data_IF_214501958460
#
_entry.id   IF_214501958460
#
_cell.length_a   1.000
_cell.length_b   1.000
_cell.length_c   1.000
_cell.angle_alpha   90.00
_cell.angle_beta   90.00
_cell.angle_gamma   90.00
#
_symmetry.space_group_name_H-M   'P 1'
#
loop_
_entity.id
_entity.type
_entity.pdbx_description
1 polymer ?
#
# COMPACT_ATOMS: atom_id res chain seq x y z
N UNK A 1 -8.78 -16.69 -17.20
CA UNK A 1 -9.46 -15.95 -16.63
C UNK A 1 -9.03 -14.49 -16.02
N UNK A 2 -9.83 -13.27 -16.25
CA UNK A 2 -9.73 -11.87 -16.84
C UNK A 2 -9.39 -11.33 -15.63
N UNK A 3 -8.67 -10.78 -15.15
CA UNK A 3 -8.10 -9.47 -14.27
C UNK A 3 -8.87 -8.25 -14.37
N UNK A 4 -9.78 -8.06 -13.24
CA UNK A 4 -10.37 -6.74 -13.36
C UNK A 4 -9.88 -5.72 -12.36
N UNK A 5 -10.74 -4.36 -12.63
CA UNK A 5 -10.29 -3.64 -11.48
C UNK A 5 -11.78 -3.53 -10.59
N UNK A 6 -11.44 -3.98 -9.10
CA UNK A 6 -12.32 -4.03 -8.13
C UNK A 6 -13.44 -2.96 -7.95
N UNK A 7 -14.42 -2.54 -7.48
CA UNK A 7 -15.36 -1.79 -7.28
C UNK A 7 -15.89 -1.75 -6.42
N UNK A 8 -16.29 -0.35 -5.48
CA UNK A 8 -17.05 -1.09 -3.97
C UNK A 8 -17.86 -2.30 -3.72
N UNK A 9 -18.97 -2.78 -4.64
CA UNK A 9 -19.30 -3.54 -4.86
C UNK A 9 -19.05 -4.83 -4.44
N UNK A 10 -17.49 -4.71 -4.59
CA UNK A 10 -17.00 -6.17 -4.31
C UNK A 10 -16.21 -6.15 -2.69
N UNK A 11 -16.44 -4.88 -1.86
CA UNK A 11 -15.88 -4.30 -0.92
C UNK A 11 -15.87 -5.71 -0.06
N UNK A 12 -16.98 -6.64 0.11
CA UNK A 12 -17.43 -7.94 1.16
C UNK A 12 -16.60 -8.96 0.80
N UNK A 13 -16.43 -9.13 -0.47
CA UNK A 13 -15.97 -10.40 -1.00
C UNK A 13 -14.07 -9.98 -0.57
N UNK A 14 -13.99 -8.94 -1.12
CA UNK A 14 -12.15 -8.47 -0.52
C UNK A 14 -12.23 -8.70 0.56
N UNK A 15 -12.96 -8.15 1.77
CA UNK A 15 -12.78 -8.72 3.28
C UNK A 15 -12.74 -9.97 3.53
N UNK A 16 -13.31 -11.06 2.62
CA UNK A 16 -13.66 -11.67 2.94
C UNK A 16 -12.30 -12.61 2.54
N UNK A 17 -11.93 -12.49 1.71
CA UNK A 17 -10.94 -13.06 0.91
C UNK A 17 -8.97 -12.12 1.83
N UNK A 18 -9.06 -11.11 2.13
CA UNK A 18 -7.98 -10.93 3.02
C UNK A 18 -8.05 -11.59 4.31
N UNK A 19 -9.24 -11.92 5.13
CA UNK A 19 -9.21 -12.65 6.37
C UNK A 19 -8.84 -14.18 6.05
N UNK A 20 -9.16 -14.86 5.12
CA UNK A 20 -8.93 -16.14 4.49
C UNK A 20 -7.52 -16.46 3.92
N UNK A 21 -6.89 -15.61 3.56
CA UNK A 21 -5.54 -15.43 3.37
C UNK A 21 -4.39 -14.87 3.86
N UNK A 22 -4.79 -14.85 5.32
CA UNK A 22 -3.13 -14.13 6.09
C UNK A 22 -2.00 -14.33 5.96
N UNK A 23 -0.99 -13.28 5.69
CA UNK A 23 0.30 -13.52 5.37
C UNK A 23 1.04 -14.42 6.09
N UNK A 24 1.26 -15.35 5.63
CA UNK A 24 2.57 -16.42 6.05
C UNK A 24 3.86 -15.77 6.04
N UNK A 25 4.45 -15.99 7.74
CA UNK A 25 5.82 -15.27 7.91
C UNK A 25 6.05 -16.38 8.88
N UNK A 26 6.98 -15.88 9.83
CA UNK A 26 7.55 -16.23 11.13
C UNK A 26 6.43 -15.83 12.33
N UNK A 27 5.70 -14.92 11.68
CA UNK A 27 4.63 -14.31 12.59
C UNK A 27 3.48 -14.59 11.22
N UNK A 28 2.26 -15.17 11.99
CA UNK A 28 1.07 -15.19 10.83
C UNK A 28 0.59 -13.81 11.18
N UNK A 29 0.49 -12.67 10.30
CA UNK A 29 -0.11 -11.32 9.84
C UNK A 29 -1.30 -11.04 9.21
N UNK A 30 -2.44 -10.70 9.70
CA UNK A 30 -3.58 -10.64 9.18
C UNK A 30 -4.16 -9.22 9.29
N UNK A 31 -4.06 -8.24 8.27
CA UNK A 31 -4.37 -6.85 7.94
C UNK A 31 -6.13 -7.14 8.11
N UNK A 32 -6.91 -6.14 9.13
CA UNK A 32 -8.54 -6.36 9.40
C UNK A 32 -8.56 -5.25 8.33
N UNK A 33 -9.50 -5.44 7.16
CA UNK A 33 -9.92 -4.87 6.69
C UNK A 33 -11.44 -4.41 7.03
N UNK A 34 -12.06 -4.82 7.29
CA UNK A 34 -13.42 -4.78 7.71
C UNK A 34 -13.76 -3.10 8.21
N UNK A 35 -14.95 -2.54 8.15
CA UNK A 35 -15.80 -2.67 6.97
C UNK A 35 -15.04 -2.06 5.61
N UNK A 36 -14.55 -2.00 5.51
CA UNK A 36 -14.35 -0.85 4.52
C UNK A 36 -12.52 -1.16 4.04
N UNK A 37 -12.93 -2.62 2.80
CA UNK A 37 -11.04 -2.59 2.29
C UNK A 37 -10.26 -1.68 1.38
N UNK A 38 -11.11 -0.86 1.15
CA UNK A 38 -10.88 0.74 0.16
C UNK A 38 -9.94 1.62 0.51
N UNK A 39 -10.16 1.64 2.10
CA UNK A 39 -10.25 2.85 3.19
C UNK A 39 -8.43 2.75 3.33
N UNK A 40 -7.62 1.53 3.04
CA UNK A 40 -6.07 1.74 3.32
C UNK A 40 -5.66 2.21 1.72
N UNK A 41 -6.65 1.41 0.66
CA UNK A 41 -6.14 1.95 -0.70
C UNK A 41 -6.41 3.09 -1.30
N UNK A 42 -7.50 3.81 -0.76
CA UNK A 42 -7.41 4.91 -0.78
C UNK A 42 -6.30 5.94 0.30
N UNK A 43 -5.74 5.39 1.09
CA UNK A 43 -4.57 6.08 1.76
C UNK A 43 -3.16 5.74 0.87
N UNK A 44 -3.13 4.88 -0.28
CA UNK A 44 -2.13 5.13 -1.04
C UNK A 44 -2.39 6.48 -1.94
N UNK A 45 -2.99 6.65 -2.16
CA UNK A 45 -3.69 7.44 -3.14
C UNK A 45 -4.79 7.47 -4.11
N UNK A 46 -4.99 8.49 -4.45
CA UNK A 46 -6.60 8.83 -5.67
C UNK A 46 -6.16 7.47 -6.83
N UNK A 47 -5.32 7.26 -7.30
CA UNK A 47 -5.24 6.58 -8.58
C UNK A 47 -4.85 4.89 -7.68
N UNK A 48 -5.24 4.44 -6.46
CA UNK A 48 -4.95 3.71 -6.23
C UNK A 48 -6.32 2.28 -6.13
N UNK A 49 -5.93 1.22 -7.19
CA UNK A 49 -6.94 0.38 -7.47
C UNK A 49 -6.09 -0.79 -7.22
N UNK A 50 -7.77 -1.80 -7.00
CA UNK A 50 -7.36 -2.85 -6.40
C UNK A 50 -7.53 -3.91 -7.89
N UNK A 51 -6.63 -5.07 -8.20
CA UNK A 51 -7.08 -5.51 -9.33
C UNK A 51 -7.41 -6.80 -8.67
N UNK A 52 -8.35 -7.89 -9.05
CA UNK A 52 -9.27 -9.11 -8.98
C UNK A 52 -9.71 -9.78 -10.01
N UNK A 53 -9.15 -10.95 -9.28
CA UNK A 53 -10.05 -12.11 -10.69
C UNK A 53 -10.78 -12.65 -9.51
N UNK A 54 -12.02 -13.15 -10.69
CA UNK A 54 -13.20 -13.56 -10.12
C UNK A 54 -12.94 -15.14 -9.70
N UNK A 55 -13.96 -15.75 -8.51
CA UNK A 55 -14.04 -17.16 -8.25
C UNK A 55 -14.58 -17.73 -9.77
N UNK A 56 -14.53 -19.18 -10.41
CA UNK A 56 -15.56 -19.86 -10.47
C UNK A 56 -16.92 -20.18 -10.32
N UNK A 57 -17.73 -19.55 -10.82
CA UNK A 57 -19.27 -19.73 -10.23
C UNK A 57 -19.62 -18.52 -9.81
N UNK A 58 -19.06 -17.18 -9.76
CA UNK A 58 -19.41 -15.76 -8.91
C UNK A 58 -19.12 -15.55 -7.74
N UNK A 59 -19.89 -14.44 -7.93
CA UNK A 59 -19.66 -14.07 -6.09
C UNK A 59 -18.64 -13.61 -4.94
N UNK A 60 -17.27 -14.49 -5.38
CA UNK A 60 -16.26 -14.47 -4.95
C UNK A 60 -14.86 -14.06 -5.27
N UNK A 61 -14.06 -13.70 -4.78
CA UNK A 61 -12.55 -13.09 -5.37
C UNK A 61 -12.39 -14.39 -5.15
N UNK A 62 -11.03 -14.97 -6.37
CA UNK A 62 -10.26 -16.17 -5.99
C UNK A 62 -8.74 -15.58 -5.82
N UNK A 63 -8.82 -14.09 -6.28
CA UNK A 63 -7.14 -13.71 -5.95
C UNK A 63 -7.40 -11.94 -6.13
N UNK A 64 -6.65 -11.31 -5.43
CA UNK A 64 -6.41 -10.04 -5.40
C UNK A 64 -4.94 -9.12 -5.19
N UNK A 65 -4.68 -7.82 -6.02
CA UNK A 65 -3.50 -7.53 -5.56
C UNK A 65 -4.13 -5.64 -5.52
N UNK A 66 -3.06 -5.10 -5.15
CA UNK A 66 -3.67 -3.62 -5.54
C UNK A 66 -2.20 -2.46 -6.00
N UNK A 67 -2.31 -2.06 -6.59
CA UNK A 67 -1.22 -1.04 -7.61
C UNK A 67 -1.57 0.53 -7.06
N UNK A 68 -0.74 0.79 -6.74
CA UNK A 68 -0.73 2.34 -6.50
C UNK A 68 0.24 3.35 -7.32
N UNK A 69 -0.02 4.03 -8.34
CA UNK A 69 0.95 4.71 -8.54
C UNK A 69 1.15 6.24 -7.73
N UNK A 70 2.67 6.34 -7.90
CA UNK A 70 3.04 7.23 -6.98
C UNK A 70 4.19 7.74 -7.15
N UNK A 71 4.44 9.47 -6.09
CA UNK A 71 5.50 10.20 -6.39
C UNK A 71 6.44 10.35 -5.23
N UNK A 72 7.16 9.83 -5.70
CA UNK A 72 8.32 9.60 -3.98
C UNK A 72 9.85 10.17 -4.67
N UNK A 73 10.64 10.82 -2.99
CA UNK A 73 12.01 11.01 -4.04
C UNK A 73 12.70 9.95 -3.99
N UNK A 74 13.71 9.96 -4.91
CA UNK A 74 14.80 9.15 -5.07
C UNK A 74 16.21 9.83 -5.32
N UNK A 75 16.90 9.67 -4.50
CA UNK A 75 18.09 10.31 -4.40
C UNK A 75 17.53 11.90 -3.69
N UNK A 76 17.69 13.10 -4.87
CA UNK A 76 17.15 14.37 -4.91
C UNK A 76 16.03 14.58 -5.76
N UNK A 77 15.99 13.36 -6.49
CA UNK A 77 14.53 14.36 -7.42
C UNK A 77 13.31 13.29 -7.41
N UNK A 78 12.45 13.69 -8.02
CA UNK A 78 10.70 13.11 -7.26
C UNK A 78 10.55 12.44 -8.68
N UNK A 79 10.29 10.96 -8.36
CA UNK A 79 10.37 9.96 -9.38
C UNK A 79 8.77 9.22 -9.51
N UNK A 80 8.11 8.80 -10.62
CA UNK A 80 7.05 7.88 -10.51
C UNK A 80 7.34 6.34 -10.03
N UNK A 81 6.62 5.93 -9.15
CA UNK A 81 6.70 5.00 -8.77
C UNK A 81 5.50 3.90 -8.99
N UNK A 82 5.39 3.27 -8.59
CA UNK A 82 4.29 2.13 -8.47
C UNK A 82 4.72 1.27 -7.61
N UNK A 83 3.38 1.05 -6.28
CA UNK A 83 3.45 0.63 -5.11
C UNK A 83 2.67 -0.46 -5.46
N UNK A 84 3.19 -1.76 -5.34
CA UNK A 84 2.43 -3.29 -5.19
C UNK A 84 2.29 -3.95 -3.98
N UNK A 85 0.76 -4.03 -3.89
CA UNK A 85 0.59 -4.92 -2.51
C UNK A 85 -0.38 -5.65 -2.63
N UNK A 86 -0.89 -6.15 -1.34
CA UNK A 86 -2.06 -6.95 -1.19
C UNK A 86 -2.31 -8.44 -1.83
N UNK A 87 -0.95 -9.06 -2.43
CA UNK A 87 -1.32 -10.20 -3.74
C UNK A 87 -1.77 -11.22 -2.85
N UNK A 88 -3.33 -11.38 -2.82
CA UNK A 88 -3.47 -12.78 -2.19
C UNK A 88 -4.34 -13.26 -3.27
N UNK A 89 -3.94 -14.99 -2.75
CA UNK A 89 -5.02 -16.16 -3.42
C UNK A 89 -5.98 -16.75 -2.37
N UNK A 90 -7.02 -17.26 -3.17
CA UNK A 90 -7.84 -18.17 -1.87
C UNK A 90 -7.22 -19.12 -2.00
N UNK A 91 -6.85 -19.67 -0.85
CA UNK A 91 -6.30 -21.05 -0.42
C UNK A 91 -6.88 -22.21 -1.03
N UNK A 92 -8.09 -22.00 -1.53
CA UNK A 92 -8.78 -23.13 -2.30
C UNK A 92 -8.16 -22.97 -3.78
N UNK A 93 -7.84 -21.68 -4.63
CA UNK A 93 -7.12 -21.20 -5.86
C UNK A 93 -6.06 -21.58 -5.65
N UNK A 94 -5.68 -21.91 -4.89
CA UNK A 94 -4.03 -22.43 -4.99
C UNK A 94 -3.40 -23.28 -6.33
N UNK A 95 -2.31 -22.85 -7.06
CA UNK A 95 -1.74 -23.62 -7.78
C UNK A 95 -1.82 -23.60 -9.38
N UNK A 96 -3.25 -22.44 -9.04
CA UNK A 96 -3.57 -21.71 -10.54
C UNK A 96 -2.82 -20.49 -10.77
N UNK A 97 -2.50 -19.86 -11.89
CA UNK A 97 -1.63 -18.80 -12.54
C UNK A 97 -1.87 -17.36 -11.96
N UNK A 98 -2.93 -17.09 -11.52
CA UNK A 98 -3.38 -16.43 -10.81
C UNK A 98 -2.27 -15.11 -10.35
N UNK A 99 -1.34 -15.69 -9.26
CA UNK A 99 -0.14 -14.91 -9.17
C UNK A 99 0.45 -14.41 -10.64
N UNK A 100 0.36 -14.54 -11.75
CA UNK A 100 0.94 -14.58 -12.73
C UNK A 100 0.48 -13.32 -13.61
N UNK A 101 -0.80 -13.95 -13.32
CA UNK A 101 -2.45 -13.20 -14.60
C UNK A 101 -2.29 -11.53 -13.68
N UNK A 102 -2.11 -11.52 -12.48
CA UNK A 102 -1.93 -10.15 -11.48
C UNK A 102 -0.97 -9.35 -11.61
N UNK A 103 0.85 -10.49 -11.68
CA UNK A 103 1.51 -9.47 -11.84
C UNK A 103 1.71 -8.97 -13.36
N UNK A 104 1.38 -9.96 -13.94
CA UNK A 104 0.91 -9.13 -15.90
C UNK A 104 0.16 -8.42 -16.24
N UNK A 105 -0.61 -8.25 -15.31
CA UNK A 105 -1.40 -6.68 -15.12
C UNK A 105 -0.99 -5.79 -14.50
N UNK A 106 -0.51 -5.53 -13.39
CA UNK A 106 0.46 -4.83 -12.63
C UNK A 106 1.62 -4.33 -13.51
N UNK A 107 2.13 -4.93 -14.71
CA UNK A 107 3.42 -4.65 -15.46
C UNK A 107 2.75 -3.49 -16.32
N UNK A 108 1.46 -4.10 -17.41
CA UNK A 108 0.80 -2.79 -17.65
C UNK A 108 0.19 -1.65 -17.08
N UNK A 109 0.20 -1.63 -16.09
CA UNK A 109 -0.43 -0.68 -15.03
C UNK A 109 1.43 0.26 -15.32
N UNK A 110 2.32 -0.63 -14.51
CA UNK A 110 3.30 0.24 -14.30
C UNK A 110 3.96 0.99 -15.91
N UNK A 111 3.95 0.31 -17.18
CA UNK A 111 4.11 0.93 -18.42
C UNK A 111 3.13 1.87 -18.85
N UNK A 112 1.48 1.77 -18.21
CA UNK A 112 0.36 2.96 -18.66
C UNK A 112 1.07 4.21 -17.73
N UNK A 113 1.32 4.08 -16.40
CA UNK A 113 1.54 4.96 -15.59
C UNK A 113 2.64 5.96 -15.44
N UNK A 114 3.52 5.31 -16.25
CA UNK A 114 5.21 5.52 -17.02
C UNK A 114 5.92 5.32 -15.37
N UNK A 115 5.86 4.97 -14.44
CA UNK A 115 6.30 4.47 -13.62
C UNK A 115 7.55 3.99 -13.89
N UNK A 116 8.77 4.58 -13.22
CA UNK A 116 10.47 4.27 -13.43
C UNK A 116 10.16 2.69 -12.90
N UNK A 117 9.76 2.42 -11.79
CA UNK A 117 10.27 1.41 -11.58
C UNK A 117 8.75 0.90 -10.35
N UNK A 118 8.71 -0.27 -10.08
CA UNK A 118 7.56 -0.83 -9.13
C UNK A 118 8.42 -0.94 -7.61
N UNK A 119 7.58 -0.99 -6.31
CA UNK A 119 8.08 -1.30 -4.91
C UNK A 119 7.27 -2.12 -4.78
N UNK A 120 7.80 -3.23 -3.80
CA UNK A 120 6.70 -4.45 -3.15
C UNK A 120 7.25 -4.68 -1.55
N UNK A 121 6.54 -4.65 -0.72
CA UNK A 121 7.26 -5.54 0.59
C UNK A 121 6.76 -6.67 0.89
N UNK A 122 7.51 -7.22 0.92
CA UNK A 122 7.34 -8.88 1.50
C UNK A 122 8.16 -9.12 2.81
N UNK A 123 6.92 -9.68 3.47
CA UNK A 123 7.00 -10.15 4.53
C UNK A 123 8.20 -11.06 5.39
N UNK A 124 9.13 -10.94 5.82
CA UNK A 124 10.17 -12.15 6.04
C UNK A 124 9.49 -12.90 6.78
N UNK A 125 10.35 -14.50 5.69
CA UNK A 125 9.92 -15.52 6.18
C UNK A 125 8.78 -15.99 5.24
N UNK A 126 8.07 -15.11 4.30
CA UNK A 126 7.20 -15.59 3.43
C UNK A 126 7.19 -16.45 2.10
N UNK A 127 7.63 -17.44 1.98
CA UNK A 127 7.90 -18.32 1.14
C UNK A 127 7.27 -18.36 -0.01
N UNK A 128 6.22 -18.40 0.16
CA UNK A 128 4.96 -18.24 -1.16
C UNK A 128 5.36 -16.87 -2.02
N UNK A 129 5.70 -15.76 -1.14
CA UNK A 129 5.87 -15.08 -2.18
C UNK A 129 7.64 -14.64 -2.38
N UNK A 130 7.98 -15.12 -2.24
CA UNK A 130 9.65 -15.45 -2.50
C UNK A 130 9.98 -15.93 -3.07
N UNK A 131 9.10 -16.97 -3.69
CA UNK A 131 9.60 -17.84 -4.70
C UNK A 131 8.74 -16.87 -6.19
N UNK A 132 7.82 -16.36 -5.45
CA UNK A 132 7.45 -15.44 -6.98
C UNK A 132 8.31 -14.43 -7.13
N UNK A 133 8.64 -13.64 -6.21
CA UNK A 133 10.01 -12.60 -6.94
C UNK A 133 11.32 -13.03 -6.67
N UNK A 134 11.33 -13.77 -6.82
CA UNK A 134 12.77 -14.96 -6.62
C UNK A 134 12.30 -16.06 -8.67
N UNK A 135 11.47 -15.61 -8.90
CA UNK A 135 10.84 -16.65 -10.33
C UNK A 135 11.44 -15.90 -11.52
N UNK A 136 12.54 -16.28 -12.58
CA UNK A 136 12.84 -15.73 -13.39
C UNK A 136 11.51 -15.60 -14.45
N UNK A 137 10.56 -16.42 -14.45
CA UNK A 137 9.63 -16.54 -15.52
C UNK A 137 8.08 -15.68 -15.22
N UNK A 138 8.90 -15.04 -14.18
CA UNK A 138 7.54 -13.70 -13.51
C UNK A 138 7.74 -12.59 -14.57
N UNK A 139 6.45 -11.72 -14.59
CA UNK A 139 6.25 -10.58 -15.57
C UNK A 139 6.87 -9.53 -15.37
N UNK A 140 7.45 -9.71 -13.49
CA UNK A 140 8.13 -8.66 -13.32
C UNK A 140 9.25 -8.90 -12.45
N UNK A 141 10.41 -8.34 -13.14
CA UNK A 141 11.84 -8.91 -12.20
C UNK A 141 11.98 -8.08 -10.62
N UNK A 142 12.29 -8.67 -9.80
CA UNK A 142 12.23 -8.18 -8.50
C UNK A 142 13.88 -7.87 -8.03
N UNK A 143 13.76 -6.64 -7.60
CA UNK A 143 15.66 -6.85 -6.92
C UNK A 143 15.85 -6.64 -5.58
N UNK A 144 16.31 -6.94 -4.60
CA UNK A 144 16.12 -6.76 -3.06
C UNK A 144 16.31 -6.07 -2.88
N UNK A 145 16.23 -4.53 -2.87
CA UNK A 145 16.60 -2.81 -2.26
C UNK A 145 16.83 -2.80 -1.14
N UNK A 146 16.10 -3.30 -0.05
CA UNK A 146 16.35 -3.11 1.53
C UNK A 146 15.34 -4.25 2.46
N UNK A 147 15.86 -4.34 3.73
CA UNK A 147 14.99 -4.86 4.72
C UNK A 147 14.82 -4.12 5.18
N UNK A 148 13.40 -4.29 5.69
CA UNK A 148 12.57 -2.82 6.97
C UNK A 148 12.62 -3.48 8.17
N UNK A 149 12.48 -2.83 9.25
CA UNK A 149 12.54 -3.57 10.60
C UNK A 149 10.92 -2.67 11.26
N UNK A 150 9.65 -3.27 11.17
CA UNK A 150 8.91 -2.63 11.97
C UNK A 150 8.85 -2.82 13.13
N UNK A 151 9.15 -2.09 14.10
CA UNK A 151 8.85 -2.06 15.44
C UNK A 151 7.06 -1.31 16.27
N UNK A 152 6.32 -2.22 16.94
CA UNK A 152 5.23 -1.71 17.68
C UNK A 152 5.90 -1.41 18.70
N UNK A 153 5.28 -0.13 18.97
CA UNK A 153 5.77 0.75 20.94
C UNK A 153 4.21 0.83 21.03
N UNK A 154 4.04 0.21 22.41
CA UNK A 154 2.83 0.32 22.81
C UNK A 154 3.50 1.47 24.32
N UNK A 155 2.34 2.53 24.09
CA UNK A 155 2.13 3.72 24.62
C UNK A 155 1.30 3.89 26.14
N UNK A 156 1.98 2.99 27.22
CA UNK A 156 1.12 2.73 28.30
C UNK A 156 1.15 4.25 29.32
N UNK A 157 1.68 5.54 28.82
CA UNK A 157 1.45 6.68 29.67
C UNK A 157 0.45 7.62 28.58
N UNK A 158 -0.59 8.45 29.01
CA UNK A 158 -0.98 9.63 28.33
C UNK A 158 -0.08 10.60 28.57
N UNK A 159 0.49 11.13 27.35
CA UNK A 159 1.79 12.13 26.86
C UNK A 159 1.78 12.88 27.74
N UNK A 160 3.33 12.93 28.49
CA UNK A 160 3.48 14.56 28.54
C UNK A 160 2.93 15.89 28.25
N UNK A 161 2.09 16.91 28.91
CA UNK A 161 2.51 17.85 27.80
C UNK A 161 4.14 18.63 28.07
N UNK A 162 4.51 18.84 26.27
CA UNK A 162 5.75 19.09 26.33
C UNK A 162 5.42 21.13 26.29
N UNK A 163 6.63 21.56 27.13
CA UNK A 163 6.32 23.07 27.29
C UNK A 163 6.86 23.40 25.30
N UNK A 164 6.05 24.11 25.25
CA UNK A 164 6.32 25.21 24.07
C UNK A 164 5.41 24.26 22.84
N UNK A 165 4.93 23.36 22.77
CA UNK A 165 4.08 22.76 21.78
C UNK A 165 2.55 23.28 22.20
N UNK A 166 2.28 23.55 21.41
CA UNK A 166 0.66 23.99 20.61
C UNK A 166 -0.15 23.26 19.52
N UNK A 167 -1.07 23.21 19.64
CA UNK A 167 -2.10 22.59 18.79
C UNK A 167 -1.95 23.16 17.28
N UNK A 168 -1.93 22.74 16.23
CA UNK A 168 -1.52 22.78 14.82
C UNK A 168 -3.04 23.94 14.52
N UNK A 169 -2.78 24.65 13.40
CA UNK A 169 -4.19 25.66 13.05
C UNK A 169 -4.04 25.00 11.46
N UNK A 170 -4.47 25.59 10.71
CA UNK A 170 -5.15 26.05 9.48
C UNK A 170 -3.68 26.66 8.64
N UNK A 171 -3.40 27.79 9.43
CA UNK A 171 -2.32 28.73 8.96
C UNK A 171 -1.25 27.99 8.98
N UNK A 172 -0.46 26.61 9.90
CA UNK A 172 0.91 26.35 10.09
C UNK A 172 1.05 25.38 8.61
N UNK A 173 -0.44 25.10 8.13
CA UNK A 173 -0.41 23.65 6.82
C UNK A 173 0.61 24.47 5.88
N UNK A 174 1.35 25.20 5.57
CA UNK A 174 2.32 25.70 4.62
C UNK A 174 3.90 25.31 5.18
N UNK A 175 3.80 25.86 6.21
CA UNK A 175 5.20 25.41 7.29
C UNK A 175 5.27 23.39 7.69
N UNK A 176 4.18 23.32 7.73
CA UNK A 176 3.86 21.77 7.95
C UNK A 176 4.80 21.28 6.78
N UNK A 177 3.60 21.00 5.60
CA UNK A 177 4.55 21.17 4.44
C UNK A 177 5.82 20.76 3.61
N UNK A 178 6.56 22.41 4.48
CA UNK A 178 7.80 22.77 3.69
C UNK A 178 8.77 21.82 4.64
N UNK A 179 8.65 21.61 6.06
CA UNK A 179 9.00 20.98 7.07
C UNK A 179 8.98 19.67 6.64
N UNK A 180 7.81 18.80 6.42
CA UNK A 180 8.06 17.46 5.61
C UNK A 180 8.78 17.13 4.59
N UNK A 181 8.87 18.71 2.92
CA UNK A 181 9.43 18.05 2.33
C UNK A 181 11.19 18.43 2.68
N UNK A 182 11.41 19.11 3.50
CA UNK A 182 13.01 19.30 3.74
C UNK A 182 13.77 18.14 4.60
N UNK A 183 12.79 17.10 5.33
CA UNK A 183 13.49 16.24 6.00
C UNK A 183 13.46 15.04 5.05
N UNK A 184 12.34 14.84 4.26
CA UNK A 184 11.99 13.86 3.37
C UNK A 184 12.70 13.90 2.33
N UNK A 185 13.19 15.03 1.82
CA UNK A 185 14.52 15.58 0.75
C UNK A 185 15.79 14.82 0.83
N UNK A 186 16.32 14.24 2.08
CA UNK A 186 17.34 13.19 2.61
C UNK A 186 16.84 12.10 2.90
N UNK A 187 15.85 11.28 2.06
CA UNK A 187 15.51 9.55 2.60
C UNK A 187 14.81 9.40 1.07
N UNK A 188 15.27 7.85 0.70
CA UNK A 188 14.45 7.86 -0.63
C UNK A 188 13.22 7.43 -0.21
N UNK A 189 12.10 7.17 -1.59
CA UNK A 189 10.73 6.91 -1.30
C UNK A 189 9.98 7.90 -0.19
N UNK A 190 11.19 8.95 0.28
CA UNK A 190 9.81 9.98 0.87
C UNK A 190 8.90 10.58 0.28
N UNK A 191 7.70 11.18 0.38
CA UNK A 191 6.53 11.64 0.19
C UNK A 191 6.72 12.90 -0.03
N UNK A 192 6.37 13.64 -1.41
CA UNK A 192 6.48 15.08 -2.11
C UNK A 192 5.19 15.22 -1.85
N UNK A 193 5.22 16.28 -0.43
CA UNK A 193 3.89 16.60 -0.16
C UNK A 193 3.34 18.56 -1.02
N UNK A 194 1.91 18.43 -1.15
CA UNK A 194 1.35 19.79 -1.29
C UNK A 194 0.39 19.99 -0.02
N UNK A 195 0.01 20.65 0.10
CA UNK A 195 -1.09 21.06 1.04
C UNK A 195 -2.34 20.68 0.74
N UNK A 196 -2.48 20.49 -0.39
CA UNK A 196 -3.52 19.95 -1.41
C UNK A 196 -3.80 18.37 -0.95
N UNK A 197 -2.68 17.61 -0.94
CA UNK A 197 -2.61 16.35 -0.58
C UNK A 197 -2.42 16.23 0.80
N UNK A 198 -1.98 16.85 1.41
CA UNK A 198 -1.54 16.79 2.94
C UNK A 198 -3.01 16.58 3.57
N UNK A 199 -4.28 17.67 2.89
CA UNK A 199 -5.57 18.07 3.46
C UNK A 199 -6.36 16.61 2.91
N UNK A 200 -6.02 15.83 1.62
CA UNK A 200 -6.75 15.08 1.48
C UNK A 200 -6.37 13.71 1.88
N UNK A 201 -5.30 13.61 2.75
CA UNK A 201 -4.30 12.43 3.11
C UNK A 201 -5.16 12.84 4.59
N UNK A 202 -5.15 14.13 5.56
CA UNK A 202 -5.88 13.77 6.92
C UNK A 202 -7.43 13.76 6.75
N UNK A 203 -7.90 14.19 5.58
CA UNK A 203 -9.79 13.38 5.59
C UNK A 203 -9.86 12.22 5.30
N UNK A 204 -8.74 11.84 4.66
CA UNK A 204 -9.10 10.12 4.41
C UNK A 204 -8.75 9.16 5.40
N UNK A 205 -7.62 9.89 6.57
CA UNK A 205 -7.61 9.39 7.97
C UNK A 205 -8.40 9.70 8.80
N UNK A 206 -9.52 10.87 8.37
CA UNK A 206 -10.21 11.30 9.37
C UNK A 206 -9.98 11.77 10.67
N UNK A 207 -8.42 13.01 10.18
CA UNK A 207 -7.89 13.22 11.21
C UNK A 207 -7.98 14.80 10.95
N UNK A 208 -7.85 15.64 12.04
CA UNK A 208 -7.95 17.33 11.81
C UNK A 208 -6.86 17.49 12.22
N UNK A 209 -7.05 19.16 11.69
CA UNK A 209 -5.70 20.02 11.83
C UNK A 209 -5.04 20.20 13.42
N UNK A 210 -5.97 20.05 14.25
CA UNK A 210 -5.56 20.46 15.72
C UNK A 210 -5.24 18.88 16.57
N UNK A 211 -5.16 18.10 15.67
CA UNK A 211 -4.56 16.56 16.12
C UNK A 211 -3.34 16.78 16.11
N UNK A 212 -2.35 17.43 15.61
CA UNK A 212 -1.13 18.13 15.26
C UNK A 212 -0.95 18.88 16.24
N UNK A 213 0.51 18.76 16.84
CA UNK A 213 1.03 19.73 17.42
C UNK A 213 2.64 20.38 16.80
#
# INVERSE_FOLDING_TARGET
MTVRVATEADNAALCRLARRAPMAGSVRYCLERDPDFFALTRLQGTAAEVLAIDAPGGGEIAAMGTHAPLVRTVGTEPRRISYLGDLKIDPHHRGKRFAGELLDAARGRLEATGADFGIALVLGGNRSMSRIVESRTSALRFERAATIRNYSVYFAHRGCRVSGMRRATESDIPEMVALSNRTGAVSDLACVWSENSLRARMRAMGLAIDDFH
#
